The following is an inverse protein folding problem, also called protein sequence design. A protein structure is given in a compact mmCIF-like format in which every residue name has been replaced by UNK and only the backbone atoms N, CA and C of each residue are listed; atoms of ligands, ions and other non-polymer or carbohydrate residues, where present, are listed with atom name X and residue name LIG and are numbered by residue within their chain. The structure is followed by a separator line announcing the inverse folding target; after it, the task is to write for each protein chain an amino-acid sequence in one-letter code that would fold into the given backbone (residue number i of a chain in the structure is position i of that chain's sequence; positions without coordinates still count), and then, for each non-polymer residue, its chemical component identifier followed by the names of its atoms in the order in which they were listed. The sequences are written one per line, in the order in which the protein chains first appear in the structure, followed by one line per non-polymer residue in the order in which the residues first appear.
data_IF_386731470378
#
_entry.id   IF_386731470378
#
_cell.length_a   1.000
_cell.length_b   1.000
_cell.length_c   1.000
_cell.angle_alpha   90.00
_cell.angle_beta   90.00
_cell.angle_gamma   90.00
#
_symmetry.space_group_name_H-M   'P 1'
#
loop_
_entity.id
_entity.type
_entity.pdbx_description
1 polymer ?
#
# COMPACT_ATOMS: atom_id res chain seq x y z
N UNK A 1 -0.93 -11.56 6.95
CA UNK A 1 0.08 -10.29 6.93
C UNK A 1 -0.44 -9.39 5.70
N UNK A 2 -1.21 -8.37 5.46
CA UNK A 2 -1.18 -7.46 4.22
C UNK A 2 -0.09 -6.39 4.41
N UNK A 3 0.29 -5.78 3.57
CA UNK A 3 1.63 -4.96 3.43
C UNK A 3 1.02 -3.60 2.82
N UNK A 4 0.93 -2.56 3.20
CA UNK A 4 0.48 -1.08 2.05
C UNK A 4 1.89 -0.42 2.38
N UNK A 5 1.95 -0.66 0.68
CA UNK A 5 3.16 -0.06 -0.11
C UNK A 5 2.94 1.51 -0.07
N UNK A 6 4.02 2.21 0.15
CA UNK A 6 3.93 4.06 0.09
C UNK A 6 3.65 4.27 -1.02
N UNK A 7 3.08 5.83 -1.47
CA UNK A 7 2.70 6.27 -2.85
C UNK A 7 3.83 6.29 -3.72
N UNK A 8 5.10 6.58 -3.14
CA UNK A 8 6.31 6.67 -3.96
C UNK A 8 6.87 5.57 -4.10
N UNK A 9 6.59 3.93 -4.09
CA UNK A 9 6.62 3.08 -3.99
C UNK A 9 6.70 2.64 -5.88
N UNK A 10 7.45 2.38 -6.69
CA UNK A 10 6.81 1.93 -8.05
C UNK A 10 6.43 0.79 -8.31
N UNK A 11 4.92 0.69 -9.37
CA UNK A 11 4.12 0.19 -9.61
C UNK A 11 4.69 -1.32 -9.74
N UNK A 12 6.18 -1.29 -10.71
CA UNK A 12 6.67 -2.59 -11.24
C UNK A 12 7.14 -3.33 -9.91
N UNK A 13 7.51 -3.04 -8.60
CA UNK A 13 7.66 -3.38 -7.39
C UNK A 13 6.76 -3.58 -6.83
N UNK A 14 5.74 -3.28 -6.74
CA UNK A 14 4.35 -3.93 -5.97
C UNK A 14 3.75 -5.17 -6.71
N UNK A 15 3.99 -5.30 -7.89
CA UNK A 15 3.63 -5.69 -8.74
C UNK A 15 4.77 -6.84 -8.29
N UNK A 16 5.83 -7.09 -8.15
CA UNK A 16 7.10 -8.05 -8.23
C UNK A 16 6.71 -8.94 -6.65
N UNK A 17 6.59 -8.11 -6.19
CA UNK A 17 6.27 -8.45 -4.09
C UNK A 17 5.12 -8.83 -4.61
N UNK A 18 3.70 -9.03 -5.11
CA UNK A 18 2.53 -10.03 -5.57
C UNK A 18 3.39 -11.43 -6.24
N UNK A 19 4.35 -11.09 -7.37
CA UNK A 19 4.48 -12.26 -7.49
C UNK A 19 5.27 -13.19 -6.60
N UNK A 20 5.93 -12.53 -5.49
CA UNK A 20 6.73 -13.47 -4.90
C UNK A 20 5.32 -14.57 -3.79
N UNK A 21 4.09 -13.81 -3.89
CA UNK A 21 3.43 -14.29 -2.70
C UNK A 21 3.21 -13.48 -1.24
N UNK A 22 3.57 -11.94 -1.44
CA UNK A 22 3.44 -11.20 -1.12
C UNK A 22 1.68 -10.19 -0.71
N UNK A 23 0.58 -10.64 0.27
CA UNK A 23 -0.32 -9.08 0.11
C UNK A 23 0.41 -8.07 0.37
N UNK A 24 0.79 -7.43 -0.78
CA UNK A 24 0.68 -5.93 -1.09
C UNK A 24 -0.47 -5.18 -1.85
N UNK A 25 -0.53 -4.22 -1.25
CA UNK A 25 -1.14 -3.36 -1.70
C UNK A 25 -0.88 -1.65 -2.17
N UNK A 26 -1.11 -0.82 -2.79
CA UNK A 26 -0.44 0.29 -3.08
C UNK A 26 -1.65 1.40 -2.58
N UNK A 27 -0.77 2.62 -1.66
CA UNK A 27 -1.61 3.54 -1.18
C UNK A 27 -2.57 4.27 -2.04
N UNK A 28 -2.42 4.45 -3.42
CA UNK A 28 -2.78 5.36 -4.39
C UNK A 28 -4.17 4.23 -5.13
N UNK A 29 -3.98 3.10 -4.84
CA UNK A 29 -5.05 2.75 -5.09
C UNK A 29 -6.04 2.38 -4.17
N UNK A 30 -6.10 2.66 -3.12
CA UNK A 30 -6.92 2.95 -2.22
C UNK A 30 -7.63 4.51 -1.28
N UNK A 31 -6.30 5.04 -1.47
CA UNK A 31 -6.56 6.40 -0.77
C UNK A 31 -6.22 7.47 -2.27
N UNK A 32 -6.71 8.71 -2.14
CA UNK A 32 -5.90 9.85 -2.88
C UNK A 32 -4.21 9.59 -2.90
N UNK A 33 -3.33 10.58 -4.07
CA UNK A 33 -2.18 10.68 -4.02
C UNK A 33 -1.86 11.83 -3.12
N UNK A 34 -2.91 12.09 -3.01
CA UNK A 34 -2.58 13.51 -1.46
C UNK A 34 -2.83 13.60 0.02
N UNK A 35 -3.36 11.64 -0.24
CA UNK A 35 -3.05 11.52 1.54
C UNK A 35 -2.57 11.90 2.25
N UNK A 36 -2.35 12.42 3.37
CA UNK A 36 -1.61 12.17 4.52
C UNK A 36 -0.89 10.65 4.98
N UNK A 37 0.02 10.98 5.62
CA UNK A 37 0.98 9.84 6.42
C UNK A 37 0.32 9.40 7.74
N UNK A 38 -0.51 10.15 8.24
CA UNK A 38 -1.69 10.03 9.34
C UNK A 38 -2.90 8.88 8.55
N UNK A 39 -3.14 9.70 7.67
CA UNK A 39 -3.93 8.66 6.92
C UNK A 39 -4.03 7.23 6.55
N UNK A 40 -2.78 7.12 5.79
CA UNK A 40 -2.51 5.97 5.67
C UNK A 40 -1.99 4.96 6.68
N UNK A 41 -1.68 5.52 7.54
CA UNK A 41 -1.30 4.52 9.19
C UNK A 41 -2.96 4.31 9.48
N UNK A 42 -3.86 5.30 9.44
CA UNK A 42 -5.33 4.99 10.27
C UNK A 42 -6.04 4.06 9.24
N UNK A 43 -5.75 3.92 7.59
CA UNK A 43 -6.30 2.74 7.16
C UNK A 43 -5.51 1.30 7.15
N UNK A 44 -4.52 1.20 7.04
CA UNK A 44 -3.56 0.29 7.46
C UNK A 44 -4.16 -0.41 9.05
N UNK A 45 -4.66 0.53 10.19
CA UNK A 45 -4.81 -0.38 10.81
C UNK A 45 -6.39 -0.75 10.92
N UNK A 46 -7.04 0.16 10.40
CA UNK A 46 -8.44 -0.88 9.91
C UNK A 46 -8.82 -2.20 8.83
N UNK A 47 -7.37 -2.45 8.33
CA UNK A 47 -7.33 -4.09 7.93
C UNK A 47 -7.14 -5.18 8.27
N UNK A 48 -6.83 -4.77 9.57
CA UNK A 48 -6.09 -6.00 10.97
C UNK A 48 -7.69 -6.75 11.95
#
# INVERSE_FOLDING_TARGET
MRLLADLHIAPRTVQFLRTLGYDVLRVTDLLPATASDETIVERAGQDQ
#
